data_IF_335164268273
#
_entry.id   IF_335164268273
#
_cell.length_a   1.000
_cell.length_b   1.000
_cell.length_c   1.000
_cell.angle_alpha   90.00
_cell.angle_beta   90.00
_cell.angle_gamma   90.00
#
_symmetry.space_group_name_H-M   'P 1'
#
loop_
_entity.id
_entity.type
_entity.pdbx_description
1 polymer ?
#
# COMPACT_ATOMS: atom_id res chain seq x y z
N UNK A 1 -11.66 8.17 -13.30
CA UNK A 1 -12.79 8.47 -12.95
C UNK A 1 -13.12 8.44 -11.56
N UNK A 2 -12.62 8.29 -10.50
CA UNK A 2 -12.66 8.11 -9.73
C UNK A 2 -13.03 9.99 -9.33
N UNK A 3 -11.45 10.71 -9.52
CA UNK A 3 -11.41 11.95 -9.08
C UNK A 3 -12.68 13.19 -9.88
N UNK A 4 -13.06 12.21 -11.13
CA UNK A 4 -14.49 12.70 -11.69
C UNK A 4 -15.74 12.64 -10.87
N UNK A 5 -15.41 11.76 -10.09
CA UNK A 5 -16.78 11.19 -9.50
C UNK A 5 -16.69 12.06 -8.17
N UNK A 6 -15.71 12.24 -7.37
CA UNK A 6 -15.28 13.26 -6.15
C UNK A 6 -15.76 14.74 -6.81
N UNK A 7 -15.09 14.89 -7.57
CA UNK A 7 -15.27 16.64 -8.26
C UNK A 7 -17.33 16.82 -8.18
N UNK A 8 -17.47 15.62 -9.19
CA UNK A 8 -19.31 15.58 -9.32
C UNK A 8 -19.93 15.73 -8.26
N UNK A 9 -19.75 14.99 -6.94
CA UNK A 9 -20.37 14.98 -5.57
C UNK A 9 -19.80 16.48 -4.88
N UNK A 10 -19.25 17.59 -5.37
CA UNK A 10 -18.44 18.99 -4.60
C UNK A 10 -17.42 19.16 -3.41
N UNK A 11 -17.08 17.46 -3.45
CA UNK A 11 -15.44 17.47 -2.39
C UNK A 11 -14.47 17.79 -2.48
N UNK A 12 -14.45 17.70 -3.78
CA UNK A 12 -13.15 18.42 -4.09
C UNK A 12 -13.31 20.09 -3.62
N UNK A 13 -13.83 20.48 -3.13
CA UNK A 13 -14.05 22.32 -3.15
C UNK A 13 -14.03 22.02 -1.57
N UNK A 14 -14.06 21.10 -0.97
CA UNK A 14 -14.10 21.01 0.51
C UNK A 14 -12.39 20.64 1.19
N UNK A 15 -11.80 20.42 -0.04
CA UNK A 15 -10.24 19.58 0.34
C UNK A 15 -9.14 20.59 -0.89
N UNK A 16 -8.41 20.99 0.10
CA UNK A 16 -6.77 21.68 -0.34
C UNK A 16 -6.43 20.89 -1.09
N UNK A 17 -6.11 20.86 -2.79
CA UNK A 17 -5.71 20.11 -3.88
C UNK A 17 -3.80 20.70 -3.68
N UNK A 18 -3.37 19.89 -3.87
CA UNK A 18 -1.84 19.74 -3.84
C UNK A 18 -1.32 19.25 -5.52
N UNK A 19 -0.58 19.67 -5.88
CA UNK A 19 -0.18 19.10 -7.14
C UNK A 19 1.06 18.25 -6.43
N UNK A 20 1.47 17.13 -6.82
CA UNK A 20 2.27 16.24 -6.61
C UNK A 20 3.25 16.76 -7.66
N UNK A 21 4.95 16.54 -6.93
CA UNK A 21 6.06 16.47 -7.88
C UNK A 21 6.08 14.61 -8.18
N UNK A 22 6.62 14.72 -9.66
CA UNK A 22 7.50 13.19 -9.52
C UNK A 22 8.15 13.00 -8.38
N UNK A 23 7.88 11.94 -7.84
CA UNK A 23 9.47 11.30 -7.29
C UNK A 23 10.85 11.07 -8.23
N UNK A 24 11.70 11.49 -7.46
CA UNK A 24 13.10 11.58 -7.72
C UNK A 24 13.76 10.24 -7.94
N UNK A 25 14.81 9.95 -8.88
CA UNK A 25 14.87 8.30 -8.74
C UNK A 25 15.44 7.89 -7.33
N UNK A 26 16.27 9.03 -6.57
CA UNK A 26 16.52 8.96 -5.24
C UNK A 26 15.66 8.85 -3.79
N UNK A 27 14.33 9.09 -4.58
CA UNK A 27 12.93 8.49 -3.50
C UNK A 27 12.48 7.43 -3.53
N UNK A 28 12.68 7.09 -4.86
CA UNK A 28 12.68 5.75 -5.08
C UNK A 28 13.29 4.69 -4.58
N UNK A 29 14.68 5.10 -5.03
CA UNK A 29 15.78 4.50 -4.26
C UNK A 29 15.94 3.94 -2.72
N UNK A 30 15.26 5.05 -2.18
CA UNK A 30 15.01 4.50 -0.73
C UNK A 30 13.95 3.63 0.27
N UNK A 31 13.71 2.72 -1.09
CA UNK A 31 13.19 1.42 -1.15
C UNK A 31 13.84 0.02 -1.58
N UNK A 32 13.18 0.78 -3.40
CA UNK A 32 13.61 0.09 -4.23
C UNK A 32 14.71 0.18 -4.78
N UNK A 33 15.52 -1.28 -5.29
CA UNK A 33 16.87 -1.10 -5.74
C UNK A 33 16.94 -0.99 -6.80
N UNK A 34 18.06 -0.37 -7.31
CA UNK A 34 18.25 0.10 -8.30
C UNK A 34 18.75 -0.76 -9.59
N UNK A 35 18.63 -1.65 -9.35
CA UNK A 35 18.55 -2.73 -11.07
C UNK A 35 17.12 -3.08 -11.14
N UNK A 36 16.34 -2.69 -10.05
CA UNK A 36 14.94 -2.98 -10.25
C UNK A 36 14.56 -1.68 -11.03
N UNK A 37 14.56 -0.60 -9.92
CA UNK A 37 14.41 0.57 -11.25
C UNK A 37 14.72 0.87 -12.45
N UNK A 38 15.93 0.32 -12.94
CA UNK A 38 16.90 0.36 -14.32
C UNK A 38 16.10 -0.81 -15.20
N UNK A 39 15.29 -1.71 -14.75
CA UNK A 39 14.38 -2.39 -15.49
C UNK A 39 13.43 -1.65 -16.40
N UNK A 40 12.79 -1.08 -14.88
CA UNK A 40 10.91 -0.08 -15.26
C UNK A 40 11.36 0.84 -15.71
N UNK A 41 12.67 1.38 -15.98
CA UNK A 41 12.79 2.74 -16.91
C UNK A 41 13.41 2.26 -17.91
N UNK A 42 14.11 1.09 -18.11
CA UNK A 42 14.67 0.42 -20.15
C UNK A 42 13.11 -0.06 -20.53
N UNK A 43 12.16 -0.68 -19.87
CA UNK A 43 10.93 -1.46 -20.09
C UNK A 43 10.01 -0.33 -21.08
N UNK A 44 10.12 0.60 -20.05
CA UNK A 44 9.30 1.62 -20.37
C UNK A 44 9.44 2.52 -21.75
N UNK A 45 10.68 2.22 -22.39
CA UNK A 45 11.34 2.77 -23.30
C UNK A 45 11.43 2.12 -24.82
N UNK A 46 11.21 0.85 -24.32
CA UNK A 46 11.68 -0.78 -25.55
C UNK A 46 9.91 -0.61 -26.68
N UNK A 47 11.04 -0.71 -27.84
CA UNK A 47 9.84 -0.82 -28.85
C UNK A 47 9.69 -2.71 -28.81
N UNK A 48 10.59 -3.33 -28.43
CA UNK A 48 10.93 -4.40 -28.35
C UNK A 48 10.72 -5.25 -27.17
N UNK A 49 9.34 -5.30 -27.02
CA UNK A 49 8.77 -6.18 -25.19
C UNK A 49 9.08 -7.58 -25.50
N UNK A 50 9.15 -8.03 -26.30
CA UNK A 50 9.65 -10.08 -26.36
C UNK A 50 10.90 -9.86 -25.83
N UNK A 51 11.54 -9.32 -26.20
CA UNK A 51 13.78 -9.49 -25.51
C UNK A 51 13.33 -8.58 -23.59
N UNK A 52 12.26 -7.92 -23.83
CA UNK A 52 12.56 -7.67 -22.47
C UNK A 52 12.16 -8.68 -21.52
N UNK A 53 10.61 -9.06 -22.00
CA UNK A 53 10.01 -10.35 -21.09
C UNK A 53 10.85 -11.56 -21.06
N UNK A 54 11.69 -11.77 -22.04
CA UNK A 54 12.93 -12.66 -21.64
C UNK A 54 14.21 -12.49 -20.64
N UNK A 55 13.83 -10.97 -20.33
CA UNK A 55 15.00 -11.00 -19.14
C UNK A 55 14.26 -10.81 -18.50
N UNK A 56 13.14 -10.28 -17.63
CA UNK A 56 12.41 -10.11 -16.56
C UNK A 56 11.52 -11.66 -16.36
N UNK A 57 11.92 -12.41 -17.41
CA UNK A 57 10.79 -13.52 -17.08
C UNK A 57 11.81 -14.56 -15.59
N UNK A 58 11.31 -14.59 -14.30
CA UNK A 58 11.32 -14.90 -13.23
C UNK A 58 12.61 -13.55 -12.42
N UNK A 59 13.03 -12.85 -12.79
CA UNK A 59 13.66 -11.69 -12.27
C UNK A 59 13.02 -10.37 -11.50
N UNK A 60 11.96 -9.90 -11.35
CA UNK A 60 11.36 -8.95 -11.06
C UNK A 60 9.76 -8.63 -10.89
N UNK A 61 9.14 -9.58 -11.32
CA UNK A 61 7.35 -9.60 -11.21
C UNK A 61 6.60 -9.25 -12.12
N UNK A 62 7.48 -8.43 -13.15
CA UNK A 62 6.72 -7.87 -14.17
C UNK A 62 6.27 -8.84 -15.24
N UNK A 63 5.48 -9.12 -15.22
CA UNK A 63 4.52 -10.26 -16.33
C UNK A 63 3.39 -10.38 -15.30
N UNK A 64 2.54 -11.04 -16.04
CA UNK A 64 0.88 -11.59 -15.82
C UNK A 64 -0.09 -10.46 -15.02
N UNK A 65 -0.14 -10.25 -13.94
CA UNK A 65 -1.14 -9.58 -13.04
C UNK A 65 -0.31 -8.02 -12.96
N UNK A 66 1.25 -8.00 -13.63
CA UNK A 66 2.36 -6.80 -13.46
C UNK A 66 2.47 -6.55 -15.33
N UNK A 67 2.05 -6.53 -16.11
CA UNK A 67 2.60 -6.51 -17.44
C UNK A 67 3.06 -5.23 -17.53
N UNK A 68 4.18 -5.10 -18.51
CA UNK A 68 4.85 -3.92 -18.96
C UNK A 68 4.06 -3.00 -19.37
N UNK A 69 3.62 -1.88 -19.17
CA UNK A 69 3.27 -0.81 -19.40
C UNK A 69 3.95 0.40 -20.53
N UNK A 70 3.56 1.39 -20.87
CA UNK A 70 4.11 2.03 -21.84
C UNK A 70 4.70 3.07 -20.44
N UNK A 71 5.77 3.55 -20.54
CA UNK A 71 6.37 4.85 -19.65
C UNK A 71 6.10 4.21 -18.58
N UNK A 72 6.14 2.95 -17.85
CA UNK A 72 5.73 2.53 -16.51
C UNK A 72 7.01 3.71 -15.49
N UNK A 73 8.30 3.94 -16.48
CA UNK A 73 9.06 4.84 -14.67
C UNK A 73 8.38 5.68 -14.42
N UNK A 74 7.81 6.49 -15.61
CA UNK A 74 6.95 8.03 -15.20
C UNK A 74 5.46 7.79 -14.87
N UNK A 75 4.87 6.56 -14.66
CA UNK A 75 3.95 6.17 -14.06
C UNK A 75 4.00 5.74 -12.43
N UNK A 76 5.47 5.19 -11.84
CA UNK A 76 5.43 4.89 -10.62
C UNK A 76 5.86 6.13 -10.30
N UNK A 77 6.91 7.06 -10.44
CA UNK A 77 7.41 8.55 -10.33
C UNK A 77 6.20 9.08 -9.52
N UNK A 78 4.97 9.57 -10.74
CA UNK A 78 3.86 9.73 -10.26
C UNK A 78 3.43 9.34 -9.34
N UNK A 79 2.62 8.05 -8.96
CA UNK A 79 2.31 7.41 -7.66
C UNK A 79 3.26 7.66 -6.72
N UNK A 80 4.15 7.47 -6.75
CA UNK A 80 5.09 7.56 -5.28
C UNK A 80 5.03 9.05 -5.01
N UNK A 81 5.24 9.90 -6.03
CA UNK A 81 5.64 11.58 -6.00
C UNK A 81 3.92 12.21 -4.80
N UNK A 82 2.86 11.13 -5.48
CA UNK A 82 1.96 12.05 -4.30
C UNK A 82 1.67 11.13 -3.38
N UNK A 83 2.42 10.11 -3.08
CA UNK A 83 2.00 10.10 -1.61
C UNK A 83 2.88 10.44 -0.71
N UNK A 84 4.31 10.42 -1.14
CA UNK A 84 5.50 11.55 -0.90
C UNK A 84 5.03 12.62 -0.38
N UNK A 85 4.09 13.45 -1.18
CA UNK A 85 3.41 14.62 -1.18
C UNK A 85 2.17 14.69 -0.37
N UNK A 86 1.87 13.95 0.38
CA UNK A 86 0.73 13.64 1.08
C UNK A 86 1.82 13.84 2.94
N UNK A 87 3.06 12.70 2.74
CA UNK A 87 3.83 12.83 3.57
C UNK A 87 4.45 13.49 4.20
N UNK A 88 4.94 14.25 3.01
CA UNK A 88 5.16 15.78 3.28
C UNK A 88 4.18 17.20 4.14
N UNK A 89 3.25 17.04 3.47
CA UNK A 89 2.25 17.65 4.13
C UNK A 89 1.64 17.60 5.81
N UNK A 90 1.84 16.18 6.01
CA UNK A 90 1.47 16.11 7.08
C UNK A 90 3.19 16.41 8.02
N UNK A 91 3.88 16.27 8.03
CA UNK A 91 5.06 16.64 8.60
C UNK A 91 5.68 17.70 8.64
N UNK A 92 5.16 18.42 7.41
CA UNK A 92 4.98 20.18 7.93
C UNK A 92 3.45 21.06 8.82
N UNK A 93 2.85 19.80 8.67
CA UNK A 93 2.05 20.11 9.70
C UNK A 93 0.71 21.02 8.90
N UNK A 94 0.97 20.92 7.27
CA UNK A 94 -0.04 21.47 6.92
C UNK A 94 -1.65 21.67 6.37
N UNK A 95 -1.95 19.97 7.18
CA UNK A 95 -3.43 19.16 7.09
C UNK A 95 -3.02 18.27 8.50
N UNK A 96 -3.99 17.63 8.84
CA UNK A 96 -4.22 16.80 9.66
C UNK A 96 -4.45 15.13 8.63
N UNK A 97 -5.13 15.56 7.82
CA UNK A 97 -5.42 14.54 7.21
C UNK A 97 -4.46 14.62 5.73
N UNK A 98 -4.21 13.79 5.03
CA UNK A 98 -3.63 13.75 3.30
C UNK A 98 -4.28 12.38 2.77
N UNK A 99 -4.91 12.64 1.34
CA UNK A 99 -5.16 11.81 0.35
C UNK A 99 -4.61 11.73 -0.39
N UNK A 100 -3.95 10.13 -1.02
CA UNK A 100 -3.49 10.08 -2.41
C UNK A 100 -4.44 9.40 -3.23
N UNK A 101 -5.16 9.48 -4.12
CA UNK A 101 -6.27 8.77 -5.02
C UNK A 101 -5.33 7.81 -5.79
N UNK A 102 -4.34 7.80 -6.12
CA UNK A 102 -3.40 7.23 -6.71
C UNK A 102 -2.61 6.18 -6.43
N UNK A 103 -2.50 6.40 -5.32
CA UNK A 103 -1.57 5.44 -4.27
C UNK A 103 -1.82 4.09 -3.71
N UNK A 104 -1.29 3.25 -2.58
CA UNK A 104 -1.81 2.33 -2.13
C UNK A 104 -1.19 0.68 -2.55
N UNK A 105 -0.23 1.13 -3.55
CA UNK A 105 0.28 0.00 -3.95
C UNK A 105 1.06 -0.79 -3.04
N UNK A 106 0.62 -1.59 -2.03
CA UNK A 106 1.08 -2.41 -1.09
C UNK A 106 1.73 -3.67 -1.30
N UNK A 107 1.51 -4.19 -2.49
CA UNK A 107 2.11 -5.08 -2.90
C UNK A 107 3.37 -5.45 -3.34
N UNK A 108 3.96 -4.19 -4.04
CA UNK A 108 5.45 -4.20 -4.49
C UNK A 108 6.40 -4.74 -3.11
N UNK A 109 7.19 -5.53 -3.82
CA UNK A 109 8.79 -5.64 -3.08
C UNK A 109 9.78 -4.21 -3.45
N UNK A 110 10.65 -4.73 -2.87
CA UNK A 110 11.64 -4.05 -3.19
C UNK A 110 12.41 -4.21 -4.09
N UNK A 111 12.19 -5.54 -4.69
CA UNK A 111 12.68 -5.79 -6.42
C UNK A 111 12.25 -6.78 -7.04
N UNK A 112 10.73 -6.18 -6.76
CA UNK A 112 9.64 -7.30 -7.68
C UNK A 112 8.17 -6.27 -7.81
N UNK A 113 7.52 -6.28 -8.73
CA UNK A 113 6.15 -5.90 -8.75
C UNK A 113 5.45 -6.98 -8.49
N UNK A 114 4.10 -6.81 -8.03
CA UNK A 114 3.70 -7.63 -7.43
C UNK A 114 2.24 -7.45 -7.43
N UNK A 115 1.04 -8.28 -8.04
CA UNK A 115 -0.46 -7.74 -7.50
C UNK A 115 -0.95 -6.25 -7.95
N UNK A 116 -0.62 -6.37 -9.17
CA UNK A 116 -0.66 -5.11 -9.92
C UNK A 116 0.04 -3.15 -9.29
N UNK A 117 1.18 -3.82 -8.59
CA UNK A 117 1.91 -2.87 -8.22
C UNK A 117 2.86 -3.10 -8.42
N UNK A 118 3.61 -1.96 -8.87
CA UNK A 118 4.84 -1.89 -9.66
C UNK A 118 6.22 -1.02 -8.36
N UNK A 119 5.35 -0.29 -7.46
CA UNK A 119 6.23 0.95 -6.56
C UNK A 119 5.75 0.46 -5.44
N UNK A 120 6.23 0.82 -4.52
CA UNK A 120 5.11 0.81 -2.77
C UNK A 120 5.45 2.12 -2.27
N UNK A 121 4.86 2.92 -3.02
CA UNK A 121 4.19 4.03 -2.51
C UNK A 121 4.22 4.47 -1.23
N UNK A 122 3.18 3.67 -0.49
CA UNK A 122 3.47 3.57 1.16
C UNK A 122 4.42 3.43 1.79
N UNK A 123 5.16 2.21 1.42
CA UNK A 123 6.51 2.15 2.32
C UNK A 123 7.42 3.41 2.15
N UNK A 124 8.04 3.87 0.50
CA UNK A 124 8.07 5.34 0.86
C UNK A 124 7.86 6.58 1.77
N UNK A 125 6.46 6.33 1.75
CA UNK A 125 5.57 7.53 2.32
C UNK A 125 5.95 7.29 3.99
N UNK A 126 5.77 6.24 4.26
CA UNK A 126 6.21 5.74 6.41
C UNK A 126 7.71 6.13 6.32
N UNK A 127 8.51 5.98 5.51
CA UNK A 127 10.09 6.44 5.68
C UNK A 127 10.27 7.68 5.23
N UNK A 128 9.01 8.58 4.89
CA UNK A 128 9.20 9.97 4.76
C UNK A 128 8.25 10.81 6.08
N UNK A 129 7.76 10.21 6.46
CA UNK A 129 7.31 10.46 7.74
C UNK A 129 7.49 10.03 8.93
N UNK A 130 8.67 9.57 8.96
CA UNK A 130 9.25 8.58 10.09
C UNK A 130 10.94 9.57 10.03
N UNK A 131 10.83 10.68 9.01
CA UNK A 131 12.03 11.82 9.54
C UNK A 131 11.19 12.75 10.36
N UNK A 132 10.32 12.63 10.72
CA UNK A 132 9.88 13.61 11.62
C UNK A 132 8.67 12.62 13.01
N UNK A 133 8.12 11.95 12.64
CA UNK A 133 7.34 10.79 13.47
C UNK A 133 8.40 9.77 14.12
N UNK A 134 8.53 9.51 15.37
CA UNK A 134 8.86 8.59 16.03
C UNK A 134 8.22 7.07 15.63
N UNK A 135 7.07 7.12 15.55
CA UNK A 135 6.29 5.85 15.36
C UNK A 135 5.09 5.71 14.27
N UNK A 136 5.16 5.22 13.66
CA UNK A 136 3.85 5.13 12.43
C UNK A 136 3.38 3.76 12.30
N UNK A 137 1.97 3.47 12.33
CA UNK A 137 1.16 2.70 12.49
C UNK A 137 0.50 2.53 10.42
N UNK A 138 1.07 1.55 10.14
CA UNK A 138 -0.14 1.48 9.22
C UNK A 138 -1.02 0.56 9.18
N UNK A 139 -2.31 1.17 8.52
CA UNK A 139 -3.40 0.08 8.39
C UNK A 139 -3.90 -0.66 6.97
N UNK A 140 -4.31 -1.72 7.01
CA UNK A 140 -4.67 -2.33 5.41
C UNK A 140 -5.99 -2.44 5.63
N UNK A 141 -6.45 -1.98 4.66
CA UNK A 141 -8.26 -2.44 4.69
C UNK A 141 -8.14 -3.27 3.44
N UNK A 142 -7.80 -3.08 2.56
CA UNK A 142 -7.53 -3.97 1.22
C UNK A 142 -7.87 -5.77 1.71
N UNK A 143 -8.41 -6.06 0.70
CA UNK A 143 -9.08 -7.75 0.93
C UNK A 143 -7.99 -8.85 0.97
N UNK A 144 -7.10 -8.18 -0.06
CA UNK A 144 -5.45 -8.94 0.62
C UNK A 144 -4.76 -8.22 1.47
N UNK A 145 -3.93 -9.16 1.67
CA UNK A 145 -2.68 -9.31 2.61
C UNK A 145 -1.44 -8.28 2.28
N UNK A 146 -1.36 -6.68 2.75
CA UNK A 146 0.00 -6.09 2.26
C UNK A 146 0.80 -6.24 2.66
N UNK A 147 1.53 -7.19 2.17
CA UNK A 147 3.08 -8.02 2.36
C UNK A 147 4.10 -7.62 2.00
N UNK A 148 4.01 -6.35 0.68
CA UNK A 148 4.69 -5.83 0.56
C UNK A 148 5.03 -4.58 1.79
N UNK A 149 4.30 -3.91 2.37
CA UNK A 149 4.46 -2.99 3.55
C UNK A 149 5.05 -3.82 4.75
N UNK A 150 4.33 -4.88 4.89
CA UNK A 150 4.53 -5.63 6.49
C UNK A 150 6.54 -6.24 6.08
N UNK A 151 6.88 -6.84 4.84
CA UNK A 151 8.35 -7.36 4.68
C UNK A 151 8.95 -6.30 5.01
N UNK A 152 8.58 -4.62 4.44
CA UNK A 152 9.55 -3.55 4.45
C UNK A 152 9.68 -3.40 5.95
N UNK A 153 9.11 -3.44 6.92
CA UNK A 153 9.23 -3.14 8.12
C UNK A 153 9.07 -4.11 9.23
N UNK A 154 9.07 -5.65 8.75
CA UNK A 154 9.12 -6.54 9.70
C UNK A 154 10.39 -6.79 10.66
N UNK A 155 11.08 -5.99 10.22
CA UNK A 155 12.42 -6.15 11.50
C UNK A 155 12.42 -4.61 12.08
N UNK A 156 11.52 -3.87 12.46
CA UNK A 156 11.09 -2.39 12.76
C UNK A 156 10.51 -2.18 13.62
N UNK A 157 10.73 -1.76 14.69
CA UNK A 157 9.42 -1.65 16.25
C UNK A 157 9.36 -0.90 16.12
N UNK A 158 9.46 0.46 15.13
CA UNK A 158 8.71 1.45 15.02
C UNK A 158 7.81 2.11 14.08
N UNK A 159 7.78 1.14 13.44
CA UNK A 159 6.57 0.88 12.51
C UNK A 159 5.87 -0.71 12.82
N UNK A 160 4.18 -0.37 13.46
CA UNK A 160 3.31 -1.43 13.25
C UNK A 160 2.32 -1.68 12.31
N UNK A 161 2.54 -2.62 11.22
CA UNK A 161 1.70 -2.84 10.24
C UNK A 161 0.49 -3.94 10.65
N UNK A 162 -0.56 -3.58 10.69
CA UNK A 162 -1.75 -4.11 10.92
C UNK A 162 -2.22 -4.89 9.45
N UNK A 163 -2.69 -5.44 8.85
CA UNK A 163 -3.67 -6.31 8.12
C UNK A 163 -4.51 -6.65 8.26
N UNK A 164 -5.80 -6.20 7.68
CA UNK A 164 -7.13 -7.33 8.33
C UNK A 164 -7.77 -7.78 6.66
N UNK A 165 -7.35 -8.95 6.15
CA UNK A 165 -7.39 -9.81 4.63
C UNK A 165 -8.36 -11.09 4.46
N UNK A 166 -8.62 -11.42 3.54
CA UNK A 166 -8.88 -12.60 3.06
C UNK A 166 -7.97 -13.62 3.42
N UNK A 167 -7.85 -15.00 4.43
CA UNK A 167 -6.86 -15.59 3.47
C UNK A 167 -7.07 -17.20 3.68
N UNK A 168 -7.37 -17.68 2.54
CA UNK A 168 -7.16 -19.03 2.11
C UNK A 168 -6.01 -19.64 1.37
N UNK A 169 -6.23 -21.30 1.05
CA UNK A 169 -4.97 -21.58 0.22
C UNK A 169 -5.30 -21.43 -1.23
N UNK A 170 -4.87 -21.29 -1.79
CA UNK A 170 -4.32 -20.68 -3.17
C UNK A 170 -4.87 -19.14 -3.22
N UNK A 171 -5.11 -18.60 -2.24
CA UNK A 171 -5.86 -17.13 -2.44
C UNK A 171 -4.40 -16.04 -2.37
N UNK A 172 -4.53 -15.02 -3.09
CA UNK A 172 -3.45 -14.18 -3.14
C UNK A 172 -3.36 -13.11 -1.91
N UNK A 173 -1.93 -12.84 -1.33
CA UNK A 173 -0.70 -13.36 -1.97
C UNK A 173 -0.12 -14.41 -1.56
N UNK A 174 -0.70 -15.31 -0.45
CA UNK A 174 -0.58 -16.28 -0.18
C UNK A 174 0.08 -16.48 1.54
N UNK A 175 0.39 -15.09 2.28
CA UNK A 175 0.67 -14.76 2.86
C UNK A 175 -0.06 -14.31 3.94
N UNK A 176 0.38 -13.35 5.60
CA UNK A 176 -0.17 -12.85 6.39
C UNK A 176 -1.58 -13.81 7.78
N UNK A 177 -0.48 -14.78 7.65
CA UNK A 177 -1.15 -15.83 8.73
C UNK A 177 -1.22 -14.65 9.83
N UNK A 178 -1.61 -15.82 11.40
CA UNK A 178 -1.52 -15.00 12.66
C UNK A 178 -0.11 -15.26 12.58
N UNK A 179 0.45 -16.09 12.58
CA UNK A 179 1.49 -16.15 12.95
C UNK A 179 3.20 -15.21 12.53
N UNK A 180 2.45 -14.81 11.42
CA UNK A 180 3.01 -13.77 10.85
C UNK A 180 3.51 -12.13 11.78
N UNK A 181 4.40 -12.03 12.78
CA UNK A 181 4.26 -11.57 13.89
C UNK A 181 5.54 -10.16 13.75
N UNK A 182 6.40 -10.17 12.50
CA UNK A 182 7.66 -9.42 12.27
C UNK A 182 9.14 -10.52 12.98
N UNK A 183 9.70 -9.90 12.71
CA UNK A 183 11.12 -10.31 12.77
C UNK A 183 12.48 -9.87 13.82
N UNK A 184 13.16 -10.29 14.73
CA UNK A 184 14.24 -9.59 15.46
C UNK A 184 13.66 -8.64 16.50
N UNK A 185 13.91 -7.17 16.05
CA UNK A 185 13.26 -5.86 16.76
C UNK A 185 11.98 -5.54 16.58
N UNK A 186 11.47 -6.33 15.67
CA UNK A 186 10.53 -6.18 15.04
C UNK A 186 9.57 -7.01 15.18
N UNK A 187 9.67 -7.90 15.72
CA UNK A 187 8.38 -9.10 16.46
C UNK A 187 7.69 -8.52 17.15
N UNK A 188 6.25 -8.60 16.96
CA UNK A 188 5.17 -8.16 17.49
C UNK A 188 4.69 -6.92 17.33
N UNK A 189 5.61 -6.76 16.20
CA UNK A 189 5.25 -5.45 15.41
C UNK A 189 4.36 -5.01 13.92
N UNK A 190 3.95 -6.55 13.57
CA UNK A 190 3.39 -6.82 12.43
C UNK A 190 2.12 -7.75 13.12
N UNK A 191 1.00 -7.62 12.45
CA UNK A 191 -0.27 -7.91 13.07
C UNK A 191 -1.68 -8.19 11.82
N UNK A 192 -1.31 -9.67 12.08
CA UNK A 192 -2.02 -10.30 10.49
C UNK A 192 -3.75 -10.47 11.02
N UNK A 193 -4.60 -10.20 10.94
CA UNK A 193 -5.82 -10.79 10.75
C UNK A 193 -6.56 -11.65 9.82
N UNK A 194 -6.62 -12.62 9.71
CA UNK A 194 -6.80 -13.48 8.10
C UNK A 194 -8.31 -13.54 8.69
N UNK A 195 -9.37 -13.20 7.57
CA UNK A 195 -10.73 -13.77 7.50
C UNK A 195 -10.70 -15.01 6.16
N UNK A 196 -12.40 -15.26 6.47
CA UNK A 196 -12.93 -15.98 5.22
C UNK A 196 -13.74 -15.17 4.94
N UNK A 197 -14.21 -15.70 3.61
CA UNK A 197 -15.37 -15.18 2.53
C UNK A 197 -16.22 -14.93 3.63
N UNK A 198 -17.37 -14.01 3.47
CA UNK A 198 -19.01 -13.76 3.95
C UNK A 198 -18.74 -12.74 4.94
N UNK A 199 -17.82 -12.03 5.74
CA UNK A 199 -17.69 -11.19 6.78
C UNK A 199 -18.41 -10.21 6.53
N UNK A 200 -19.28 -9.72 7.57
CA UNK A 200 -20.20 -8.72 7.51
C UNK A 200 -20.21 -7.61 8.28
N UNK A 201 -20.51 -6.43 8.19
CA UNK A 201 -20.13 -5.03 8.75
C UNK A 201 -19.70 -5.28 10.06
N UNK A 202 -21.03 -5.83 10.66
CA UNK A 202 -20.98 -5.97 12.31
C UNK A 202 -19.69 -6.59 12.67
N UNK A 203 -19.40 -8.16 12.21
CA UNK A 203 -18.71 -8.71 12.77
C UNK A 203 -17.05 -8.10 12.22
N UNK A 204 -17.03 -7.20 11.17
CA UNK A 204 -16.07 -6.40 10.60
C UNK A 204 -15.35 -5.34 11.77
N UNK A 205 -16.61 -4.89 11.45
CA UNK A 205 -16.16 -3.41 12.68
C UNK A 205 -16.05 -3.88 14.01
N UNK A 206 -16.22 -4.87 14.91
CA UNK A 206 -16.12 -5.45 15.91
C UNK A 206 -14.66 -6.12 16.27
N UNK A 207 -14.23 -6.63 15.36
CA UNK A 207 -12.72 -7.00 15.04
C UNK A 207 -11.96 -6.05 14.88
N UNK A 208 -12.48 -4.52 14.06
CA UNK A 208 -11.56 -3.59 13.53
C UNK A 208 -11.18 -2.77 14.95
N UNK A 209 -12.36 -2.31 15.52
CA UNK A 209 -12.45 -1.36 16.60
C UNK A 209 -11.85 -2.46 18.10
N UNK A 210 -11.84 -3.69 18.29
CA UNK A 210 -11.25 -4.08 19.81
C UNK A 210 -9.61 -3.81 19.05
N UNK A 211 -9.26 -4.13 18.01
CA UNK A 211 -7.72 -4.66 17.73
C UNK A 211 -6.96 -3.12 17.80
N UNK A 212 -7.63 -2.27 17.07
CA UNK A 212 -7.50 -0.79 17.19
C UNK A 212 -7.20 -0.06 18.28
N UNK A 213 -8.14 -0.37 18.91
CA UNK A 213 -8.08 0.06 19.99
C UNK A 213 -6.57 -0.28 21.13
N UNK A 214 -6.56 -1.55 21.18
CA UNK A 214 -5.37 -1.74 21.74
C UNK A 214 -4.13 -1.96 20.84
N UNK A 215 -3.79 -2.09 19.94
CA UNK A 215 -2.82 -1.41 19.38
C UNK A 215 -2.08 0.25 19.41
N UNK A 216 -3.63 1.29 19.58
CA UNK A 216 -3.65 2.73 19.52
C UNK A 216 -3.30 2.77 21.01
N UNK A 217 -3.47 2.20 21.97
CA UNK A 217 -3.16 1.51 23.85
C UNK A 217 -1.72 1.47 23.99
N UNK A 218 -1.21 0.13 23.08
CA UNK A 218 0.05 -0.21 23.29
C UNK A 218 0.96 0.56 23.00
N UNK A 219 1.07 0.85 21.28
CA UNK A 219 1.98 1.69 20.06
C UNK A 219 1.89 2.83 20.32
N UNK A 220 0.87 3.38 20.85
CA UNK A 220 0.38 5.24 20.68
C UNK A 220 1.57 5.89 19.18
N UNK A 221 0.60 5.73 18.05
CA UNK A 221 1.35 5.78 16.82
C UNK A 221 1.41 7.49 17.39
N UNK A 222 2.35 8.30 16.34
CA UNK A 222 2.31 9.77 16.13
C UNK A 222 1.98 10.15 14.96
N UNK A 223 1.72 9.28 13.93
CA UNK A 223 0.98 9.35 12.57
C UNK A 223 0.36 7.82 11.82
N UNK A 224 -0.26 7.89 11.74
CA UNK A 224 -1.04 7.03 11.21
C UNK A 224 -1.52 6.76 9.26
N UNK A 225 -0.73 5.53 8.48
CA UNK A 225 -1.07 5.45 7.09
C UNK A 225 -2.24 4.62 7.16
N UNK A 226 -2.99 4.82 6.14
CA UNK A 226 -3.91 3.68 5.86
C UNK A 226 -3.85 3.18 4.36
N UNK A 227 -4.27 2.15 4.25
CA UNK A 227 -4.77 1.89 2.58
C UNK A 227 -5.99 1.65 2.49
N UNK A 228 -6.89 2.53 1.49
CA UNK A 228 -8.68 1.95 1.91
C UNK A 228 -8.52 0.97 0.28
N UNK A 229 -8.25 0.04 0.13
CA UNK A 229 -8.25 -1.05 -0.80
C UNK A 229 -10.01 -0.58 -1.08
N UNK A 230 -10.38 -0.48 -2.11
CA UNK A 230 -12.29 -0.62 -1.83
C UNK A 230 -12.62 -1.81 -2.41
N UNK A 231 -11.94 -3.69 -2.52
CA UNK A 231 -12.36 -5.05 -3.29
C UNK A 231 -12.72 -5.76 -1.89
N UNK A 232 -12.42 -5.33 -0.55
CA UNK A 232 -13.25 -5.72 0.68
C UNK A 232 -14.60 -5.18 0.79
N UNK A 233 -15.71 -4.59 -0.32
CA UNK A 233 -16.47 -4.57 -0.90
C UNK A 233 -17.52 -5.66 -1.48
N UNK A 234 -18.69 -5.65 -0.87
CA UNK A 234 -19.67 -6.90 -1.06
C UNK A 234 -19.43 -6.82 -2.85
N UNK A 235 -19.36 -7.89 -3.59
CA UNK A 235 -19.89 -8.03 -5.09
C UNK A 235 -18.39 -8.09 -5.72
N UNK A 236 -17.18 -7.18 -5.27
CA UNK A 236 -16.02 -7.02 -5.79
C UNK A 236 -15.58 -8.60 -6.34
N UNK A 237 -15.27 -8.52 -7.85
CA UNK A 237 -15.05 -9.82 -8.12
C UNK A 237 -13.35 -10.80 -7.86
N UNK A 238 -12.52 -9.69 -7.16
CA UNK A 238 -11.15 -10.48 -6.23
C UNK A 238 -11.62 -10.83 -4.99
N UNK A 239 -12.66 -10.05 -4.41
CA UNK A 239 -13.04 -9.75 -2.89
C UNK A 239 -13.69 -11.42 -2.67
N UNK A 240 -14.42 -11.04 -1.28
CA UNK A 240 -15.10 -12.07 -1.00
C UNK A 240 -15.80 -11.79 0.48
N UNK A 241 -15.88 -10.73 0.81
CA UNK A 241 -16.02 -9.85 1.54
C UNK A 241 -17.70 -9.23 1.79
N UNK A 242 -18.55 -9.43 2.80
CA UNK A 242 -19.85 -8.95 2.42
C UNK A 242 -20.08 -7.68 3.10
N UNK A 243 -19.07 -6.61 3.13
CA UNK A 243 -18.87 -5.29 3.51
C UNK A 243 -19.63 -4.06 2.58
N UNK A 244 -20.43 -3.37 3.11
CA UNK A 244 -20.93 -2.12 2.74
C UNK A 244 -20.05 -0.78 2.34
N UNK A 245 -20.52 -0.02 1.75
CA UNK A 245 -19.71 0.65 1.80
C UNK A 245 -19.68 1.74 3.59
N UNK A 246 -20.96 1.65 4.06
CA UNK A 246 -21.05 1.95 5.62
C UNK A 246 -20.36 1.32 6.48
N UNK A 247 -20.12 0.10 6.17
CA UNK A 247 -19.28 -1.16 7.10
C UNK A 247 -17.42 -0.37 7.16
N UNK A 248 -16.79 0.13 5.98
CA UNK A 248 -15.40 0.56 5.82
C UNK A 248 -15.73 2.06 6.04
N UNK A 249 -16.51 3.08 6.43
CA UNK A 249 -16.47 4.51 6.65
C UNK A 249 -16.45 4.96 7.78
#
# INVERSE_FOLDING_TARGET
MTISLIRSYGLLDQLIQIKPKKASRENLEAFHSSAYLDYCEAAGKSDDLEKLEMVAENKFGIEYDCPIVPDIFNLIQWIAGGSLAAAEALNRKDCQVALNWGGGWHHAQRDEASGFCYVNDIVLAIQHLRKVHDKVLYIDLDVHHGDGVENAFSYSPKIFTFSIHKFESGYFPGSGTVNDVGHGKGRYYSLNFPLKDGIDDTSYNYIFDSILSEISYAFQPDATVVQCGADCLANDPLGGFSLSPRGIS
#
